data_IF_820867834971
#
_entry.id   IF_820867834971
#
_cell.length_a   1.000
_cell.length_b   1.000
_cell.length_c   1.000
_cell.angle_alpha   90.00
_cell.angle_beta   90.00
_cell.angle_gamma   90.00
#
_symmetry.space_group_name_H-M   'P 1'
#
loop_
_entity.id
_entity.type
_entity.pdbx_description
1 polymer ?
2 non-polymer ?
3 non-polymer ?
4 water ?
#
# COMPACT_ATOMS: atom_id res chain seq x y z
N UNK A 4 10.27 17.50 12.44
CA UNK A 4 9.34 17.78 13.56
C UNK A 4 8.74 16.44 14.03
N UNK A 5 7.48 16.17 13.73
CA UNK A 5 6.92 14.86 14.12
C UNK A 5 7.38 13.80 13.11
N UNK A 6 7.50 14.20 11.86
CA UNK A 6 7.96 13.30 10.79
C UNK A 6 9.41 13.63 10.51
N UNK A 7 10.31 12.81 11.04
CA UNK A 7 11.77 13.06 10.94
C UNK A 7 12.31 12.54 9.60
N UNK A 8 13.58 12.81 9.35
CA UNK A 8 14.21 12.40 8.09
C UNK A 8 14.27 10.87 8.03
N UNK A 9 14.40 10.22 9.18
CA UNK A 9 14.33 8.74 9.24
C UNK A 9 13.19 8.38 10.12
N UNK A 10 12.29 7.49 9.64
CA UNK A 10 11.17 7.09 10.50
C UNK A 10 11.00 5.59 10.40
N UNK A 11 10.75 4.92 11.53
CA UNK A 11 10.37 3.52 11.57
C UNK A 11 8.88 3.34 11.45
N UNK A 12 8.53 2.10 11.12
CA UNK A 12 7.14 1.67 10.94
C UNK A 12 6.94 0.32 11.61
N UNK A 13 5.72 0.11 12.07
CA UNK A 13 5.27 -1.18 12.52
C UNK A 13 3.86 -1.40 12.01
N UNK A 14 3.55 -2.61 11.63
CA UNK A 14 2.26 -2.95 11.01
C UNK A 14 1.70 -4.26 11.53
N UNK A 15 0.37 -4.27 11.56
CA UNK A 15 -0.43 -5.48 11.82
C UNK A 15 -1.49 -5.54 10.71
N UNK A 16 -1.66 -6.72 10.13
CA UNK A 16 -2.63 -6.97 9.06
C UNK A 16 -3.38 -8.26 9.35
N UNK A 17 -4.67 -8.25 9.07
CA UNK A 17 -5.47 -9.47 9.24
C UNK A 17 -6.56 -9.43 8.19
N UNK A 18 -6.96 -10.61 7.74
CA UNK A 18 -8.15 -10.69 6.91
C UNK A 18 -8.27 -12.03 6.23
N UNK A 19 -9.02 -12.04 5.14
CA UNK A 19 -9.32 -13.24 4.38
C UNK A 19 -9.11 -12.95 2.90
N UNK A 20 -8.68 -14.00 2.18
CA UNK A 20 -8.62 -14.01 0.70
C UNK A 20 -9.26 -15.30 0.29
N UNK A 21 -10.36 -15.18 -0.46
CA UNK A 21 -11.30 -16.27 -0.65
C UNK A 21 -11.59 -16.84 0.78
N UNK A 22 -11.57 -18.11 0.95
CA UNK A 22 -11.87 -18.72 2.24
C UNK A 22 -10.68 -18.90 3.16
N UNK A 23 -9.59 -18.16 2.93
CA UNK A 23 -8.37 -18.36 3.75
C UNK A 23 -8.14 -17.15 4.64
N UNK A 24 -8.01 -17.39 5.95
CA UNK A 24 -7.69 -16.34 6.91
C UNK A 24 -6.20 -16.24 7.11
N UNK A 25 -5.73 -15.04 7.42
CA UNK A 25 -4.30 -14.88 7.68
C UNK A 25 -4.05 -13.66 8.54
N UNK A 26 -2.83 -13.61 9.10
CA UNK A 26 -2.34 -12.44 9.79
C UNK A 26 -0.89 -12.24 9.35
N UNK A 27 -0.51 -10.96 9.21
CA UNK A 27 0.88 -10.57 8.96
C UNK A 27 1.30 -9.52 9.98
N UNK A 28 2.58 -9.47 10.28
CA UNK A 28 3.18 -8.33 10.98
C UNK A 28 4.30 -7.82 10.13
N UNK A 29 4.70 -6.58 10.32
CA UNK A 29 5.91 -6.09 9.66
C UNK A 29 6.52 -5.01 10.47
N UNK A 30 7.80 -4.79 10.21
CA UNK A 30 8.54 -3.65 10.74
C UNK A 30 9.47 -3.18 9.65
N UNK A 31 9.76 -1.90 9.67
CA UNK A 31 10.65 -1.35 8.64
C UNK A 31 11.01 0.07 8.95
N UNK A 32 11.62 0.68 7.97
CA UNK A 32 11.96 2.10 8.14
C UNK A 32 12.10 2.71 6.77
N UNK A 33 12.09 4.03 6.77
CA UNK A 33 12.23 4.76 5.51
C UNK A 33 12.65 6.19 5.72
N UNK A 34 12.67 6.91 4.62
CA UNK A 34 13.08 8.30 4.57
C UNK A 34 11.90 9.08 4.01
N UNK A 35 11.04 9.65 4.89
CA UNK A 35 9.77 10.22 4.40
C UNK A 35 9.91 11.31 3.36
N UNK A 36 10.99 12.10 3.47
CA UNK A 36 11.24 13.22 2.58
C UNK A 36 12.05 12.78 1.39
N UNK A 37 12.42 11.54 1.27
CA UNK A 37 13.00 10.98 0.05
C UNK A 37 12.04 10.03 -0.69
N UNK A 38 10.94 9.67 -0.07
CA UNK A 38 10.01 8.78 -0.76
C UNK A 38 10.46 7.34 -0.77
N UNK A 39 11.32 6.88 0.15
CA UNK A 39 11.82 5.50 0.12
C UNK A 39 11.49 4.82 1.45
N UNK A 40 11.30 3.49 1.35
CA UNK A 40 11.11 2.70 2.55
C UNK A 40 11.35 1.23 2.25
N UNK A 41 11.63 0.50 3.32
CA UNK A 41 11.70 -0.93 3.28
C UNK A 41 10.87 -1.52 4.43
N UNK A 42 10.11 -2.59 4.13
CA UNK A 42 9.30 -3.31 5.13
C UNK A 42 9.78 -4.78 5.11
N UNK A 43 9.95 -5.35 6.30
CA UNK A 43 10.31 -6.77 6.54
C UNK A 43 9.02 -7.37 7.11
N UNK A 44 8.45 -8.32 6.36
CA UNK A 44 7.09 -8.80 6.59
C UNK A 44 7.07 -10.29 6.92
N UNK A 45 6.33 -10.64 7.96
CA UNK A 45 6.12 -12.02 8.36
C UNK A 45 4.65 -12.40 8.24
N UNK A 46 4.39 -13.54 7.66
CA UNK A 46 3.10 -14.20 7.78
C UNK A 46 3.08 -14.94 9.09
N UNK A 47 2.26 -14.53 10.05
CA UNK A 47 2.30 -15.08 11.41
C UNK A 47 1.15 -16.03 11.69
N UNK A 48 0.11 -16.01 10.85
CA UNK A 48 -1.01 -16.96 11.02
C UNK A 48 -1.63 -17.20 9.65
N UNK A 49 -1.95 -18.46 9.37
CA UNK A 49 -2.52 -18.82 8.07
C UNK A 49 -1.52 -19.13 6.99
N UNK A 50 -0.25 -19.21 7.36
CA UNK A 50 0.84 -19.44 6.40
C UNK A 50 1.11 -20.92 6.26
N UNK A 51 1.72 -21.36 5.17
CA UNK A 51 1.97 -20.55 3.97
C UNK A 51 0.66 -20.15 3.26
N UNK A 52 0.64 -18.96 2.71
CA UNK A 52 -0.59 -18.48 2.06
C UNK A 52 -0.81 -19.23 0.76
N UNK A 53 -2.05 -19.62 0.45
CA UNK A 53 -2.33 -20.34 -0.78
C UNK A 53 -2.69 -19.38 -1.90
N UNK A 54 -2.07 -18.24 -1.95
CA UNK A 54 -2.29 -17.22 -2.98
C UNK A 54 -1.02 -16.37 -3.04
N UNK A 55 -0.93 -15.65 -4.14
CA UNK A 55 0.22 -14.78 -4.41
C UNK A 55 0.33 -13.65 -3.40
N UNK A 56 1.48 -13.54 -2.74
CA UNK A 56 1.67 -12.42 -1.79
C UNK A 56 1.53 -11.08 -2.51
N UNK A 57 1.83 -11.04 -3.81
CA UNK A 57 1.69 -9.79 -4.58
C UNK A 57 0.37 -9.09 -4.37
N UNK A 58 -0.74 -9.80 -4.15
CA UNK A 58 -2.01 -9.07 -4.00
C UNK A 58 -2.08 -8.27 -2.72
N UNK A 59 -1.18 -8.50 -1.77
CA UNK A 59 -1.12 -7.78 -0.50
C UNK A 59 -0.17 -6.59 -0.58
N UNK A 60 0.64 -6.45 -1.65
CA UNK A 60 1.78 -5.54 -1.62
C UNK A 60 1.39 -4.08 -1.37
N UNK A 61 0.32 -3.61 -1.98
CA UNK A 61 -0.10 -2.22 -1.81
C UNK A 61 -0.73 -1.95 -0.46
N UNK A 62 -0.91 -2.97 0.35
CA UNK A 62 -1.52 -2.79 1.66
C UNK A 62 -0.50 -2.59 2.76
N UNK A 63 0.76 -2.72 2.46
CA UNK A 63 1.84 -2.49 3.43
C UNK A 63 2.34 -1.01 3.39
N UNK A 64 3.69 2.57 0.42
CA UNK A 64 3.38 3.88 -0.20
C UNK A 64 2.08 3.72 -0.97
N UNK A 66 0.38 1.48 0.68
CA UNK A 66 -0.19 1.54 2.01
C UNK A 66 0.53 2.44 2.99
N UNK A 67 1.69 3.01 2.70
CA UNK A 67 2.57 3.70 3.66
C UNK A 67 2.82 5.10 3.13
N UNK A 68 1.76 5.93 3.26
CA UNK A 68 1.60 7.16 2.50
C UNK A 68 2.45 8.30 3.05
N UNK A 69 2.95 8.19 4.26
CA UNK A 69 3.81 9.24 4.83
C UNK A 69 5.13 9.29 4.09
N UNK A 70 5.54 8.19 3.45
CA UNK A 70 6.82 8.08 2.70
C UNK A 70 6.61 8.28 1.19
N UNK A 71 6.04 9.37 0.89
CA UNK A 71 5.97 9.84 -0.50
C UNK A 71 6.67 11.16 -0.53
N UNK A 72 7.64 11.27 -1.39
CA UNK A 72 8.41 12.53 -1.52
C UNK A 72 7.53 13.59 -2.19
N UNK A 73 7.15 14.61 -1.43
CA UNK A 73 6.36 15.73 -1.99
C UNK A 73 7.28 16.93 -2.10
N UNK A 74 7.44 17.49 -3.31
CA UNK A 74 8.14 18.76 -3.40
C UNK A 74 7.44 19.77 -2.52
N UNK A 75 8.19 20.82 -2.08
CA UNK A 75 7.55 21.84 -1.26
C UNK A 75 6.32 22.47 -1.90
N UNK A 76 6.29 22.55 -3.22
CA UNK A 76 5.17 23.15 -3.95
C UNK A 76 3.95 22.27 -4.01
N UNK A 77 3.97 21.03 -3.55
CA UNK A 77 2.77 20.16 -3.50
C UNK A 77 2.43 19.95 -2.05
N UNK A 78 1.32 20.54 -1.57
CA UNK A 78 0.90 20.28 -0.20
C UNK A 78 0.84 18.77 0.05
N UNK A 79 1.32 18.38 1.23
CA UNK A 79 1.45 16.96 1.59
C UNK A 79 0.37 16.60 2.58
N UNK A 80 -0.73 16.03 2.05
CA UNK A 80 -1.89 15.72 2.88
C UNK A 80 -1.53 14.82 4.03
N UNK A 81 -0.64 13.86 3.76
CA UNK A 81 -0.30 12.82 4.72
C UNK A 81 0.56 13.39 5.86
N UNK A 82 1.65 14.07 5.49
CA UNK A 82 2.52 14.59 6.56
C UNK A 82 1.81 15.69 7.37
N UNK A 83 0.91 16.46 6.72
CA UNK A 83 0.17 17.48 7.45
C UNK A 83 -0.78 16.88 8.43
N UNK A 84 -1.13 15.60 8.30
CA UNK A 84 -2.16 14.99 9.14
C UNK A 84 -1.65 14.67 10.55
N UNK A 85 -0.36 14.70 10.82
CA UNK A 85 0.15 14.37 12.15
C UNK A 85 0.06 15.58 13.06
N UNK A 86 -0.16 15.38 14.36
CA UNK A 86 -0.07 14.11 15.07
C UNK A 86 -1.28 13.16 14.96
N UNK A 87 -2.41 13.69 14.50
CA UNK A 87 -3.71 12.94 14.48
C UNK A 87 -3.66 11.66 13.62
N UNK A 88 -3.01 11.72 12.49
CA UNK A 88 -2.92 10.60 11.54
C UNK A 88 -4.03 10.61 10.51
N UNK A 89 -4.24 9.47 9.85
CA UNK A 89 -5.16 9.40 8.71
C UNK A 89 -5.56 7.94 8.49
N UNK A 90 -6.53 7.74 7.62
CA UNK A 90 -6.97 6.41 7.21
C UNK A 90 -6.99 6.32 5.70
N UNK A 91 -7.07 5.10 5.19
CA UNK A 91 -7.35 4.91 3.77
C UNK A 91 -8.24 3.69 3.59
N UNK A 92 -8.98 3.71 2.54
CA UNK A 92 -9.91 2.64 2.14
C UNK A 92 -9.79 2.44 0.63
N UNK A 93 -9.55 1.22 0.21
CA UNK A 93 -9.26 0.94 -1.19
C UNK A 93 -10.06 -0.25 -1.68
N UNK A 94 -10.42 -0.18 -2.95
CA UNK A 94 -10.91 -1.34 -3.69
C UNK A 94 -10.01 -1.54 -4.90
N UNK A 95 -9.42 -2.73 -4.97
CA UNK A 95 -8.61 -3.16 -6.11
C UNK A 95 -9.39 -4.21 -6.91
N UNK A 96 -9.74 -3.89 -8.14
CA UNK A 96 -10.59 -4.74 -8.98
C UNK A 96 -9.74 -5.34 -10.08
N UNK A 97 -9.58 -6.65 -10.08
CA UNK A 97 -8.77 -7.37 -11.09
C UNK A 97 -9.64 -7.67 -12.30
N UNK A 98 -9.03 -7.72 -13.48
CA UNK A 98 -9.83 -7.93 -14.72
C UNK A 98 -10.50 -9.33 -14.77
N UNK A 99 -10.02 -10.30 -14.01
CA UNK A 99 -10.62 -11.65 -13.98
C UNK A 99 -11.62 -11.81 -12.84
N UNK A 100 -12.00 -10.73 -12.18
CA UNK A 100 -13.07 -10.72 -11.20
C UNK A 100 -12.61 -10.77 -9.74
N UNK A 101 -11.36 -11.03 -9.46
CA UNK A 101 -10.93 -10.91 -8.08
C UNK A 101 -11.07 -9.48 -7.61
N UNK A 102 -11.42 -9.30 -6.36
CA UNK A 102 -11.54 -7.98 -5.75
C UNK A 102 -10.85 -8.03 -4.40
N UNK A 103 -9.95 -7.09 -4.16
CA UNK A 103 -9.26 -7.00 -2.86
C UNK A 103 -9.59 -5.66 -2.27
N UNK A 104 -10.33 -5.67 -1.18
CA UNK A 104 -10.69 -4.46 -0.44
C UNK A 104 -9.77 -4.39 0.76
N UNK A 105 -9.27 -3.20 1.07
CA UNK A 105 -8.44 -3.02 2.25
C UNK A 105 -8.77 -1.72 2.93
N UNK A 106 -8.78 -1.73 4.24
CA UNK A 106 -8.94 -0.49 5.02
C UNK A 106 -7.79 -0.39 5.99
N UNK A 107 -7.37 0.82 6.28
CA UNK A 107 -6.11 1.00 7.00
C UNK A 107 -6.21 2.18 7.94
N UNK A 108 -5.60 2.07 9.10
CA UNK A 108 -5.42 3.17 10.03
C UNK A 108 -3.92 3.44 10.17
N UNK A 109 -3.56 4.72 10.05
CA UNK A 109 -2.18 5.19 10.26
C UNK A 109 -2.15 6.12 11.48
N UNK A 110 -1.35 5.76 12.47
CA UNK A 110 -1.11 6.60 13.66
C UNK A 110 0.38 6.78 13.89
N UNK A 111 0.69 7.73 14.73
CA UNK A 111 2.09 8.05 15.13
C UNK A 111 2.19 7.89 16.64
N UNK A 112 3.03 6.97 17.07
CA UNK A 112 3.17 6.69 18.52
C UNK A 112 4.66 6.66 18.89
N UNK A 113 5.09 7.64 19.67
CA UNK A 113 6.51 7.71 20.12
C UNK A 113 7.49 7.66 18.94
N UNK A 114 7.14 8.38 17.90
CA UNK A 114 8.07 8.49 16.75
C UNK A 114 8.10 7.26 15.85
N UNK A 115 7.21 6.28 16.06
CA UNK A 115 6.98 5.21 15.03
C UNK A 115 5.63 5.40 14.38
N UNK A 116 5.61 5.16 13.08
CA UNK A 116 4.34 5.08 12.33
C UNK A 116 3.79 3.68 12.55
N UNK A 117 2.52 3.62 12.91
CA UNK A 117 1.82 2.38 13.28
C UNK A 117 0.66 2.15 12.31
N UNK A 118 0.67 1.02 11.64
CA UNK A 118 -0.36 0.70 10.62
C UNK A 118 -1.17 -0.47 11.09
N UNK A 119 -2.49 -0.37 10.96
CA UNK A 119 -3.42 -1.48 11.23
C UNK A 119 -4.22 -1.66 9.96
N UNK A 120 -4.16 -2.85 9.33
CA UNK A 120 -4.77 -3.08 8.05
C UNK A 120 -5.73 -4.24 8.12
N UNK A 121 -6.87 -4.07 7.44
CA UNK A 121 -7.94 -5.09 7.30
C UNK A 121 -8.05 -5.43 5.80
N UNK A 122 -7.98 -6.70 5.44
CA UNK A 122 -8.00 -7.14 4.03
C UNK A 122 -9.17 -8.08 3.82
N UNK A 123 -9.90 -7.89 2.73
CA UNK A 123 -10.94 -8.82 2.27
C UNK A 123 -10.79 -9.02 0.77
N UNK A 124 -10.30 -10.21 0.40
CA UNK A 124 -10.19 -10.58 -1.01
C UNK A 124 -11.27 -11.59 -1.34
N UNK A 125 -11.98 -11.38 -2.44
CA UNK A 125 -13.08 -12.25 -2.84
C UNK A 125 -13.03 -12.53 -4.32
N UNK A 126 -13.59 -13.67 -4.68
CA UNK A 126 -13.84 -14.01 -6.08
C UNK A 126 -12.59 -14.16 -6.92
N UNK A 127 -11.45 -14.50 -6.28
CA UNK A 127 -10.27 -14.80 -7.07
C UNK A 127 -10.47 -16.17 -7.71
N UNK A 128 -10.33 -16.30 -9.04
CA UNK A 128 -10.59 -17.61 -9.68
C UNK A 128 -9.69 -18.70 -9.07
N UNK A 129 -10.28 -19.85 -8.83
CA UNK A 129 -9.53 -20.94 -8.18
C UNK A 129 -8.29 -21.35 -8.96
N UNK A 130 -8.42 -21.36 -10.28
CA UNK A 130 -7.35 -21.73 -11.21
C UNK A 130 -6.73 -20.50 -11.89
N UNK A 131 -6.92 -19.32 -11.32
CA UNK A 131 -6.29 -18.14 -11.86
C UNK A 131 -4.90 -17.94 -11.29
N UNK A 132 -4.20 -16.91 -11.80
CA UNK A 132 -2.79 -16.75 -11.42
C UNK A 132 -2.58 -16.35 -9.97
N UNK A 133 -3.54 -15.63 -9.39
CA UNK A 133 -3.36 -15.28 -7.96
C UNK A 133 -3.44 -16.51 -7.09
N UNK A 134 -4.50 -17.32 -7.24
CA UNK A 134 -4.68 -18.47 -6.33
C UNK A 134 -3.72 -19.59 -6.68
N UNK A 135 -3.16 -19.62 -7.89
CA UNK A 135 -2.17 -20.62 -8.30
C UNK A 135 -0.75 -20.10 -8.17
N UNK A 136 -0.56 -18.90 -7.64
CA UNK A 136 0.80 -18.40 -7.34
C UNK A 136 1.64 -18.33 -8.61
N UNK A 137 1.10 -17.73 -9.65
CA UNK A 137 1.75 -17.57 -10.95
C UNK A 137 2.03 -16.13 -11.29
N UNK A 138 2.37 -15.31 -10.29
CA UNK A 138 2.61 -13.88 -10.47
C UNK A 138 4.06 -13.55 -10.20
N UNK A 139 4.52 -12.41 -10.74
CA UNK A 139 5.92 -12.02 -10.76
C UNK A 139 6.11 -10.54 -10.42
N UNK A 140 5.28 -9.99 -9.56
CA UNK A 140 5.48 -8.64 -9.10
C UNK A 140 4.76 -7.62 -9.95
N UNK A 141 4.85 -6.38 -9.49
CA UNK A 141 4.11 -5.27 -10.08
C UNK A 141 5.02 -4.41 -10.92
N UNK A 142 4.50 -3.96 -12.05
CA UNK A 142 5.18 -2.93 -12.82
C UNK A 142 5.09 -1.59 -12.09
N UNK A 143 5.98 -0.69 -12.41
CA UNK A 143 5.92 0.68 -11.93
C UNK A 143 4.60 1.29 -12.36
N UNK A 144 4.06 2.17 -11.53
CA UNK A 144 2.72 2.75 -11.79
C UNK A 144 2.69 4.21 -11.41
N UNK A 145 1.65 4.89 -11.85
CA UNK A 145 1.39 6.29 -11.48
C UNK A 145 -0.03 6.38 -10.93
N UNK A 146 -0.15 6.88 -9.75
CA UNK A 146 -1.45 7.10 -9.07
C UNK A 146 -1.82 8.57 -9.21
N UNK A 147 -2.98 8.87 -9.76
CA UNK A 147 -3.47 10.26 -9.80
C UNK A 147 -4.27 10.51 -8.54
N UNK A 148 -3.91 11.65 -7.93
CA UNK A 148 -4.48 12.11 -6.67
C UNK A 148 -5.44 13.27 -6.93
N UNK A 149 -6.66 13.16 -6.42
CA UNK A 149 -7.73 14.11 -6.64
C UNK A 149 -8.21 14.63 -5.30
N UNK A 150 -8.02 15.93 -5.02
CA UNK A 150 -8.68 16.49 -3.83
C UNK A 150 -10.20 16.35 -3.96
N UNK A 151 -10.86 16.00 -2.86
CA UNK A 151 -12.25 15.45 -2.83
C UNK A 151 -12.88 15.95 -1.53
N UNK A 152 -13.48 17.16 -1.50
CA UNK A 152 -14.28 17.60 -0.32
C UNK A 152 -13.51 17.35 0.98
N UNK A 153 -12.27 17.73 1.08
CA UNK A 153 -11.52 17.61 2.32
C UNK A 153 -10.72 16.34 2.48
N UNK A 154 -11.01 15.35 1.67
CA UNK A 154 -10.18 14.15 1.56
C UNK A 154 -9.42 14.15 0.27
N UNK A 155 -8.70 13.07 0.05
CA UNK A 155 -7.95 12.92 -1.20
C UNK A 155 -8.31 11.55 -1.76
N UNK A 156 -8.60 11.45 -3.05
CA UNK A 156 -8.82 10.18 -3.69
C UNK A 156 -7.64 9.87 -4.55
N UNK A 157 -7.36 8.58 -4.72
CA UNK A 157 -6.37 8.13 -5.68
C UNK A 157 -6.97 7.14 -6.66
N UNK A 158 -6.52 7.21 -7.90
CA UNK A 158 -6.96 6.31 -8.94
C UNK A 158 -5.73 5.86 -9.73
N UNK A 159 -5.57 4.55 -9.90
CA UNK A 159 -4.34 3.89 -10.44
C UNK A 159 -4.84 2.59 -11.23
N UNK A 160 -4.31 2.37 -12.42
CA UNK A 160 -4.31 1.01 -12.96
C UNK A 160 -2.93 0.46 -12.74
N UNK A 161 -2.86 -0.79 -12.33
CA UNK A 161 -1.61 -1.52 -12.10
C UNK A 161 -1.59 -2.78 -12.92
N UNK A 162 -0.41 -3.27 -13.19
CA UNK A 162 -0.15 -4.45 -14.04
C UNK A 162 0.67 -5.45 -13.26
N UNK A 163 0.10 -6.63 -13.02
CA UNK A 163 0.76 -7.72 -12.32
C UNK A 163 1.39 -8.62 -13.35
N UNK A 164 2.70 -8.78 -13.32
CA UNK A 164 3.39 -9.66 -14.26
C UNK A 164 3.00 -11.10 -14.00
N UNK A 165 2.86 -11.87 -15.08
CA UNK A 165 2.46 -13.28 -14.99
C UNK A 165 3.57 -14.17 -15.56
N UNK A 166 3.63 -15.36 -14.98
CA UNK A 166 4.44 -16.44 -15.60
C UNK A 166 3.86 -16.64 -17.00
N UNK A 167 4.73 -16.61 -18.00
CA UNK A 167 4.31 -16.74 -19.40
C UNK A 167 4.53 -15.46 -20.17
N UNK A 168 4.71 -14.35 -19.45
CA UNK A 168 4.99 -13.05 -20.08
C UNK A 168 3.77 -12.13 -20.15
N UNK A 169 2.60 -12.61 -19.81
CA UNK A 169 1.48 -11.64 -19.86
C UNK A 169 1.40 -10.75 -18.59
N UNK A 170 0.27 -10.09 -18.45
CA UNK A 170 -0.05 -9.27 -17.29
C UNK A 170 -1.51 -9.51 -16.91
N UNK A 171 -1.79 -9.36 -15.64
CA UNK A 171 -3.12 -9.23 -15.09
C UNK A 171 -3.29 -7.80 -14.64
N UNK A 172 -4.30 -7.15 -15.25
CA UNK A 172 -4.52 -5.71 -14.98
C UNK A 172 -5.52 -5.58 -13.83
N UNK A 173 -5.30 -4.57 -13.00
CA UNK A 173 -6.28 -4.23 -11.97
C UNK A 173 -6.39 -2.72 -11.89
N UNK A 174 -7.51 -2.30 -11.31
CA UNK A 174 -7.82 -0.91 -11.03
C UNK A 174 -7.85 -0.68 -9.53
N UNK A 175 -7.29 0.43 -9.09
CA UNK A 175 -7.32 0.86 -7.71
C UNK A 175 -8.13 2.14 -7.59
N UNK A 176 -9.04 2.15 -6.64
CA UNK A 176 -9.76 3.37 -6.21
C UNK A 176 -9.57 3.47 -4.73
N UNK A 177 -8.99 4.57 -4.27
CA UNK A 177 -8.69 4.76 -2.86
C UNK A 177 -9.27 6.08 -2.37
N UNK A 178 -9.73 6.08 -1.14
CA UNK A 178 -10.09 7.29 -0.38
C UNK A 178 -9.13 7.43 0.77
N UNK A 179 -8.50 8.58 0.88
CA UNK A 179 -7.57 8.94 1.97
C UNK A 179 -8.24 10.02 2.79
N UNK A 180 -8.34 9.80 4.10
CA UNK A 180 -9.09 10.73 4.99
C UNK A 180 -8.21 11.11 6.16
N UNK A 181 -8.06 12.40 6.41
CA UNK A 181 -7.29 12.87 7.52
C UNK A 181 -8.10 12.80 8.80
N UNK A 182 -7.42 12.60 9.92
CA UNK A 182 -8.05 12.77 11.25
C UNK A 182 -7.89 14.18 11.78
N UNK A 183 -7.22 15.04 11.05
CA UNK A 183 -7.28 16.49 11.35
C UNK A 183 -8.54 17.02 10.66
N UNK A 184 -9.15 18.09 11.22
CA UNK A 184 -10.24 18.81 10.54
C UNK A 184 -9.73 19.32 9.18
N UNK A 185 -10.49 19.10 8.11
CA UNK A 185 -10.02 19.50 6.77
C UNK A 185 -9.71 21.01 6.70
N UNK A 186 -10.41 21.79 7.49
CA UNK A 186 -10.22 23.25 7.47
C UNK A 186 -8.79 23.59 7.93
N UNK A 187 -8.07 22.67 8.59
CA UNK A 187 -6.73 22.91 9.15
C UNK A 187 -5.62 22.41 8.19
N UNK A 188 -6.02 21.84 7.04
CA UNK A 188 -5.12 21.26 6.05
C UNK A 188 -5.04 22.16 4.84
N UNK A 189 -3.86 22.24 4.27
CA UNK A 189 -3.71 22.80 2.91
C UNK A 189 -3.92 21.65 1.93
N UNK A 190 -4.96 21.76 1.11
CA UNK A 190 -5.22 20.72 0.11
C UNK A 190 -4.32 20.96 -1.09
N UNK A 191 -3.78 19.90 -1.67
CA UNK A 191 -3.07 19.98 -2.94
C UNK A 191 -4.07 20.15 -4.09
N UNK A 192 -3.55 20.53 -5.25
CA UNK A 192 -4.27 20.33 -6.49
C UNK A 192 -4.24 18.87 -6.88
N UNK A 193 -4.75 18.58 -8.07
CA UNK A 193 -4.61 17.26 -8.68
C UNK A 193 -3.14 17.02 -8.92
N UNK A 194 -2.63 15.85 -8.58
CA UNK A 194 -1.20 15.59 -8.80
C UNK A 194 -1.02 14.06 -9.01
N UNK A 195 0.21 13.72 -9.35
CA UNK A 195 0.57 12.31 -9.63
C UNK A 195 1.64 11.80 -8.67
N UNK A 196 1.51 10.52 -8.31
CA UNK A 196 2.56 9.83 -7.55
C UNK A 196 3.08 8.69 -8.37
N UNK A 197 4.38 8.71 -8.71
CA UNK A 197 5.03 7.61 -9.41
C UNK A 197 5.58 6.68 -8.36
N UNK A 198 5.12 5.43 -8.45
CA UNK A 198 5.41 4.35 -7.46
C UNK A 198 6.22 3.26 -8.11
N UNK A 199 7.08 2.64 -7.30
CA UNK A 199 7.95 1.50 -7.72
C UNK A 199 8.04 0.54 -6.53
N UNK A 200 7.27 -0.54 -6.55
CA UNK A 200 7.23 -1.44 -5.41
C UNK A 200 7.89 -2.74 -5.85
N UNK A 201 8.98 -3.10 -5.18
CA UNK A 201 9.88 -4.15 -5.57
C UNK A 201 10.03 -5.14 -4.44
N UNK A 202 9.95 -6.41 -4.85
CA UNK A 202 10.24 -7.56 -4.00
C UNK A 202 11.78 -7.68 -3.89
N UNK A 203 12.33 -7.66 -2.70
CA UNK A 203 13.76 -7.72 -2.42
C UNK A 203 14.20 -9.15 -2.09
N UNK A 204 13.52 -9.80 -1.16
CA UNK A 204 13.86 -11.16 -0.68
C UNK A 204 12.57 -11.85 -0.26
N UNK A 205 12.59 -13.16 -0.24
CA UNK A 205 11.47 -13.93 0.25
C UNK A 205 11.92 -15.29 0.70
N UNK A 206 11.29 -15.79 1.71
CA UNK A 206 11.26 -17.24 1.93
C UNK A 206 10.68 -17.92 0.69
N UNK A 207 11.06 -19.15 0.46
CA UNK A 207 10.52 -19.91 -0.69
C UNK A 207 9.00 -19.92 -0.68
N UNK A 208 8.40 -19.99 0.50
CA UNK A 208 6.93 -20.08 0.61
C UNK A 208 6.24 -18.72 0.87
N UNK A 209 6.99 -17.62 0.72
CA UNK A 209 6.48 -16.25 0.88
C UNK A 209 6.01 -15.94 2.31
N UNK A 210 6.42 -16.71 3.31
CA UNK A 210 6.05 -16.42 4.68
C UNK A 210 6.93 -15.38 5.32
N UNK A 211 8.01 -15.02 4.65
CA UNK A 211 8.87 -13.87 4.98
C UNK A 211 9.07 -13.14 3.66
N UNK A 212 8.86 -11.83 3.66
CA UNK A 212 9.03 -11.02 2.45
C UNK A 212 9.69 -9.71 2.87
N UNK A 213 10.63 -9.26 2.08
CA UNK A 213 11.12 -7.88 2.20
C UNK A 213 10.69 -7.13 0.94
N UNK A 214 10.06 -6.00 1.09
CA UNK A 214 9.76 -5.20 -0.11
C UNK A 214 10.12 -3.76 0.17
N UNK A 215 10.50 -3.15 -0.93
CA UNK A 215 10.96 -1.79 -1.00
C UNK A 215 10.00 -0.98 -1.83
N UNK A 216 9.75 0.25 -1.46
CA UNK A 216 8.98 1.14 -2.35
C UNK A 216 9.68 2.50 -2.44
N UNK A 217 9.55 3.07 -3.64
CA UNK A 217 9.92 4.46 -3.93
C UNK A 217 8.67 5.11 -4.48
N UNK A 218 8.38 6.27 -3.94
CA UNK A 218 7.17 7.02 -4.38
C UNK A 218 7.51 8.51 -4.36
N UNK A 219 7.27 9.17 -5.49
CA UNK A 219 7.59 10.59 -5.67
C UNK A 219 6.41 11.32 -6.32
N UNK A 220 5.96 12.40 -5.73
CA UNK A 220 4.84 13.24 -6.25
C UNK A 220 5.36 14.27 -7.25
N UNK A 221 4.48 14.57 -8.21
CA UNK A 221 4.68 15.66 -9.21
C UNK A 221 3.36 16.20 -9.69
N UNK A 222 3.41 17.48 -10.10
CA UNK A 222 2.23 18.12 -10.74
C UNK A 222 2.36 17.69 -12.20
N UNK A 223 1.25 17.30 -12.83
CA UNK A 223 1.23 16.84 -14.25
C UNK A 223 1.78 17.94 -15.15
#
# INVERSE_FOLDING_TARGET
>A
MVSELIKENMPMKLYMEGTVNNHHFKCTSEGEGKPYEGTQTMRIKVVEGGPLPFAFDILATSFMXGSRTFIKHPPGIPDFFKQSFPEGFTWERVTTYEDGGVLTATQDTSLQDGCLIYNVKVRGVNFPANGPVMQKKTLGWEASTETMYPADGGLEGACDMALKLVGGGHLICNLETTYRSKKPATNLKMPGVYNVDHRLERIKEADDETYVEQHEVAVARYSTGGAGDGGK
#
